data_IF_273324712421
#
_entry.id   IF_273324712421
#
_cell.length_a   1.000
_cell.length_b   1.000
_cell.length_c   1.000
_cell.angle_alpha   90.00
_cell.angle_beta   90.00
_cell.angle_gamma   90.00
#
_symmetry.space_group_name_H-M   'P 1'
#
loop_
_entity.id
_entity.type
_entity.pdbx_description
1 polymer ?
#
# COMPACT_ATOMS: atom_id res chain seq x y z
N UNK A 1 -2.83 -1.12 -15.84
CA UNK A 1 -2.60 -2.38 -15.85
C UNK A 1 -1.33 -2.45 -14.59
N UNK A 2 -1.69 -2.72 -13.40
CA UNK A 2 -1.01 -3.16 -12.00
C UNK A 2 0.15 -4.52 -12.58
N UNK A 3 1.20 -4.28 -12.84
CA UNK A 3 2.12 -5.30 -13.13
C UNK A 3 2.59 -5.81 -12.15
N UNK A 4 1.95 -7.40 -12.40
CA UNK A 4 2.48 -8.70 -11.14
C UNK A 4 4.21 -8.52 -11.20
N UNK A 5 4.55 -7.87 -9.67
CA UNK A 5 5.94 -8.07 -9.43
C UNK A 5 6.99 -8.92 -9.10
N UNK A 6 6.28 -10.00 -10.31
CA UNK A 6 7.12 -11.60 -9.79
C UNK A 6 8.63 -11.25 -10.57
N UNK A 7 9.13 -10.91 -11.88
CA UNK A 7 10.37 -10.75 -12.09
C UNK A 7 11.31 -9.96 -11.63
N UNK A 8 11.01 -8.62 -11.12
CA UNK A 8 11.44 -7.49 -11.11
C UNK A 8 12.91 -8.09 -9.94
N UNK A 9 12.36 -8.75 -8.50
CA UNK A 9 12.91 -8.84 -7.30
C UNK A 9 14.30 -9.13 -7.58
N UNK A 10 14.33 -10.68 -8.26
CA UNK A 10 15.61 -11.37 -8.14
C UNK A 10 16.85 -10.51 -8.21
N UNK A 11 16.94 -9.69 -9.19
CA UNK A 11 18.37 -8.81 -9.61
C UNK A 11 18.65 -7.66 -8.14
N UNK A 12 17.26 -7.37 -7.51
CA UNK A 12 17.71 -6.81 -6.33
C UNK A 12 18.10 -7.17 -5.26
N UNK A 13 17.83 -8.63 -5.34
CA UNK A 13 18.48 -9.67 -4.37
C UNK A 13 19.55 -9.80 -4.35
N UNK A 14 20.23 -10.21 -5.72
CA UNK A 14 21.32 -9.97 -5.93
C UNK A 14 22.64 -8.94 -5.88
N UNK A 15 22.10 -7.67 -6.20
CA UNK A 15 22.52 -6.39 -5.54
C UNK A 15 23.02 -6.17 -3.96
N UNK A 16 21.76 -6.81 -3.95
CA UNK A 16 21.50 -6.70 -2.30
C UNK A 16 23.02 -7.81 -1.31
N UNK A 17 22.84 -8.84 -1.89
CA UNK A 17 24.14 -9.80 -1.64
C UNK A 17 25.46 -9.37 -1.79
N UNK A 18 25.59 -8.48 -2.95
CA UNK A 18 27.03 -8.03 -3.49
C UNK A 18 27.17 -6.86 -2.78
N UNK A 19 26.05 -5.65 -2.77
CA UNK A 19 26.27 -4.49 -2.17
C UNK A 19 25.54 -4.17 -0.93
N UNK A 20 25.36 -4.64 0.23
CA UNK A 20 24.29 -4.71 1.30
C UNK A 20 24.27 -3.34 1.30
N UNK A 21 25.93 -2.61 1.96
CA UNK A 21 25.90 -0.97 2.16
C UNK A 21 25.10 -0.47 1.57
N UNK A 22 24.90 -0.24 0.39
CA UNK A 22 24.33 0.44 -0.42
C UNK A 22 22.74 0.60 -0.03
N UNK A 23 22.38 -0.48 0.93
CA UNK A 23 20.72 -0.21 0.98
C UNK A 23 20.39 0.39 2.90
N UNK A 24 19.58 1.07 2.90
CA UNK A 24 19.15 1.38 4.14
C UNK A 24 18.53 -0.28 4.82
N UNK A 25 18.60 -0.48 6.12
CA UNK A 25 17.60 -1.37 6.79
C UNK A 25 16.43 -2.03 6.45
N UNK A 26 15.46 -0.56 6.36
CA UNK A 26 14.36 -1.09 5.75
C UNK A 26 14.03 -1.53 4.62
N UNK A 27 14.91 -0.91 3.67
CA UNK A 27 14.89 -1.19 2.34
C UNK A 27 15.29 -2.88 2.00
N UNK A 28 16.31 -2.99 3.40
CA UNK A 28 16.82 -4.76 3.20
C UNK A 28 15.61 -5.83 3.80
N UNK A 29 14.65 -5.00 5.22
CA UNK A 29 13.47 -5.56 4.92
C UNK A 29 12.69 -5.83 4.07
N UNK A 30 12.20 -5.03 3.77
CA UNK A 30 11.10 -4.59 2.66
C UNK A 30 11.12 -5.56 1.75
N UNK A 31 12.65 -5.92 0.69
CA UNK A 31 13.29 -6.93 -0.33
C UNK A 31 12.63 -8.51 0.42
N UNK A 32 13.90 -8.36 1.63
CA UNK A 32 13.30 -9.61 1.85
C UNK A 32 11.94 -10.66 2.33
N UNK A 33 11.09 -9.52 2.79
CA UNK A 33 9.87 -9.87 2.62
C UNK A 33 9.00 -10.24 1.63
N UNK A 34 10.07 -9.61 0.71
CA UNK A 34 9.02 -9.70 -1.10
C UNK A 34 9.59 -11.23 -1.46
N UNK A 35 11.06 -11.54 -1.32
CA UNK A 35 11.51 -12.71 -1.55
C UNK A 35 11.38 -14.21 -1.38
N UNK A 36 11.42 -13.97 0.46
CA UNK A 36 11.17 -14.87 1.42
C UNK A 36 9.47 -15.05 1.75
N UNK A 37 8.67 -14.05 1.51
CA UNK A 37 7.39 -14.35 1.53
C UNK A 37 6.67 -13.72 2.83
N UNK A 38 5.60 -13.33 3.00
CA UNK A 38 5.12 -12.36 3.91
C UNK A 38 5.28 -12.82 5.63
N UNK A 39 5.52 -13.89 5.91
CA UNK A 39 6.32 -14.27 7.33
C UNK A 39 7.78 -14.31 7.54
N UNK A 40 8.37 -14.06 6.62
CA UNK A 40 9.51 -14.41 6.39
C UNK A 40 10.58 -13.91 7.86
N UNK A 41 10.04 -12.76 8.45
CA UNK A 41 10.47 -11.93 10.01
C UNK A 41 9.70 -12.90 10.93
N UNK A 42 8.44 -13.84 11.21
CA UNK A 42 7.86 -14.22 12.07
C UNK A 42 8.28 -15.94 12.10
N UNK A 43 8.92 -16.23 11.13
CA UNK A 43 9.68 -17.74 11.11
C UNK A 43 11.37 -17.56 11.63
N UNK A 44 11.63 -16.19 11.35
CA UNK A 44 13.29 -15.94 11.65
C UNK A 44 13.85 -16.66 10.18
N UNK A 45 13.39 -16.25 9.61
CA UNK A 45 14.29 -16.49 8.04
C UNK A 45 15.19 -15.03 7.66
N UNK A 46 14.74 -14.30 8.43
CA UNK A 46 15.71 -12.85 8.27
C UNK A 46 15.77 -12.67 9.66
N UNK A 47 17.91 -13.37 9.93
CA UNK A 47 18.66 -13.23 11.23
C UNK A 47 18.74 -11.93 11.46
N UNK A 48 19.18 -10.67 11.72
CA UNK A 48 19.44 -9.78 12.05
C UNK A 48 20.34 -9.59 13.10
N UNK A 49 22.17 -9.10 13.12
CA UNK A 49 22.83 -8.72 14.45
C UNK A 49 23.31 -7.92 13.94
N UNK A 50 24.03 -7.01 14.78
CA UNK A 50 25.05 -5.93 14.55
C UNK A 50 26.26 -6.29 14.48
N UNK A 51 27.10 -5.29 13.97
CA UNK A 51 28.43 -5.35 13.89
C UNK A 51 28.99 -5.29 14.87
N UNK A 52 29.83 -6.51 15.37
CA UNK A 52 31.10 -6.78 16.38
C UNK A 52 32.02 -5.34 15.43
N UNK A 53 32.13 -4.18 16.35
CA UNK A 53 33.70 -3.47 16.30
C UNK A 53 33.01 -1.70 16.32
N UNK A 54 34.34 -1.14 16.47
CA UNK A 54 33.94 0.38 17.12
C UNK A 54 34.21 1.24 16.22
N UNK A 55 33.66 1.03 15.39
CA UNK A 55 34.12 1.78 13.70
C UNK A 55 33.51 2.27 13.79
N UNK A 56 33.40 3.81 13.77
CA UNK A 56 32.42 4.74 13.00
C UNK A 56 31.70 3.73 11.56
N UNK A 57 30.05 3.59 11.63
CA UNK A 57 29.24 3.55 10.59
C UNK A 57 29.45 4.26 9.24
N UNK A 58 29.77 4.02 8.31
CA UNK A 58 29.73 4.79 6.84
C UNK A 58 28.05 4.51 6.46
N UNK A 59 27.18 3.25 6.65
CA UNK A 59 25.85 2.83 6.02
C UNK A 59 25.46 1.77 7.10
N UNK A 60 24.11 1.70 7.53
CA UNK A 60 23.06 1.35 8.37
C UNK A 60 23.54 -0.36 8.22
N UNK A 61 23.66 -0.31 7.23
CA UNK A 61 23.81 -2.18 6.71
C UNK A 61 25.34 -2.42 5.92
N UNK A 62 26.12 -3.23 6.94
CA UNK A 62 27.37 -3.55 6.85
C UNK A 62 27.01 -4.51 5.27
N UNK A 63 26.78 -5.66 5.55
CA UNK A 63 26.62 -6.55 4.27
C UNK A 63 25.37 -7.57 4.77
N UNK A 64 25.01 -8.69 3.75
CA UNK A 64 23.54 -9.35 3.72
C UNK A 64 24.13 -10.62 2.67
N UNK A 65 24.07 -12.05 4.05
CA UNK A 65 24.53 -13.08 3.36
C UNK A 65 23.28 -13.70 3.36
N UNK A 66 23.27 -15.32 2.41
CA UNK A 66 22.46 -16.08 2.76
C UNK A 66 22.61 -17.04 3.45
N UNK A 67 21.75 -17.10 4.53
CA UNK A 67 21.61 -18.11 5.67
C UNK A 67 20.90 -19.71 5.29
N UNK A 68 21.15 -20.59 4.61
CA UNK A 68 20.22 -21.40 4.13
C UNK A 68 19.04 -20.96 3.37
N UNK A 69 17.76 -21.04 3.92
CA UNK A 69 16.47 -20.85 3.11
C UNK A 69 16.19 -19.13 3.60
N UNK A 70 17.28 -18.29 4.26
CA UNK A 70 17.27 -17.09 4.69
C UNK A 70 18.30 -16.31 4.56
N UNK A 71 18.24 -15.18 5.24
CA UNK A 71 19.38 -13.75 5.01
C UNK A 71 19.80 -13.98 6.45
N UNK A 72 20.75 -13.78 6.53
CA UNK A 72 21.81 -13.37 7.77
C UNK A 72 22.22 -11.29 7.26
N UNK A 73 21.46 -10.59 8.04
CA UNK A 73 21.74 -8.91 7.73
C UNK A 73 22.30 -8.71 8.67
N UNK A 74 23.65 -8.24 8.98
CA UNK A 74 24.76 -7.40 9.68
C UNK A 74 24.48 -5.95 9.89
N UNK A 75 24.07 -5.27 10.48
CA UNK A 75 23.64 -4.24 10.65
C UNK A 75 24.92 -3.20 11.80
N UNK A 76 24.67 -1.82 11.25
CA UNK A 76 26.09 -0.86 12.15
C UNK A 76 25.46 -0.07 13.27
N UNK A 77 23.71 -0.14 13.87
CA UNK A 77 22.98 0.71 14.26
C UNK A 77 22.29 -0.32 15.25
N UNK A 78 22.20 0.37 16.54
CA UNK A 78 21.52 0.31 17.48
C UNK A 78 21.29 -1.42 18.19
N UNK A 79 22.91 -1.45 18.33
CA UNK A 79 23.73 -2.74 18.44
C UNK A 79 23.23 -2.72 20.35
N UNK A 80 23.12 -3.59 21.19
CA UNK A 80 23.80 -4.23 22.73
C UNK A 80 25.32 -3.77 22.46
N UNK A 81 25.72 -4.08 21.20
CA UNK A 81 27.26 -4.01 21.69
C UNK A 81 27.61 -3.24 19.99
N UNK A 82 29.35 -2.61 20.24
CA UNK A 82 29.53 -2.08 19.42
C UNK A 82 29.62 -0.41 19.31
N UNK A 83 29.83 0.48 18.60
CA UNK A 83 30.02 2.04 18.84
C UNK A 83 28.91 2.44 19.41
N UNK A 84 27.55 1.79 18.89
CA UNK A 84 26.54 2.78 19.16
C UNK A 84 25.69 2.28 20.62
N UNK A 85 26.24 1.46 21.52
CA UNK A 85 25.90 0.31 22.47
C UNK A 85 25.73 1.02 23.76
N UNK A 86 24.37 1.02 24.29
CA UNK A 86 23.90 1.73 25.33
C UNK A 86 24.73 1.31 26.57
N UNK A 87 25.28 -0.19 26.43
CA UNK A 87 26.11 -1.20 27.50
C UNK A 87 27.49 0.00 27.32
N UNK A 88 28.44 -0.78 28.57
CA UNK A 88 29.39 0.44 28.57
C UNK A 88 30.46 -0.36 27.66
N UNK A 89 31.18 0.46 27.19
CA UNK A 89 32.33 0.06 26.28
C UNK A 89 32.99 -1.03 26.28
N UNK A 90 33.74 -1.71 27.55
CA UNK A 90 34.24 -2.58 28.44
C UNK A 90 33.58 -4.22 27.85
N UNK A 91 32.38 -4.14 27.66
CA UNK A 91 31.71 -5.34 27.26
C UNK A 91 31.75 -5.55 25.74
N UNK A 92 31.90 -4.55 24.76
CA UNK A 92 32.11 -4.73 24.08
C UNK A 92 33.68 -4.84 23.52
N UNK A 93 34.72 -4.38 24.10
CA UNK A 93 36.16 -5.04 24.29
C UNK A 93 36.05 -6.83 24.41
N UNK A 94 35.18 -7.27 25.90
CA UNK A 94 35.42 -8.53 26.51
C UNK A 94 34.78 -9.15 25.45
N UNK A 95 33.50 -8.91 24.41
CA UNK A 95 33.20 -9.30 23.23
C UNK A 95 34.02 -9.42 22.08
N UNK A 96 34.79 -9.09 22.26
CA UNK A 96 35.57 -8.60 20.88
C UNK A 96 37.30 -9.69 21.14
N UNK A 97 37.33 -9.92 22.64
CA UNK A 97 38.48 -10.31 23.11
C UNK A 97 37.83 -11.83 22.70
N UNK A 98 36.96 -12.01 23.29
CA UNK A 98 35.97 -13.66 23.00
C UNK A 98 35.75 -14.20 21.59
N UNK A 99 35.55 -12.81 20.80
CA UNK A 99 35.83 -13.68 19.25
C UNK A 99 36.79 -13.80 18.68
N UNK A 100 37.87 -12.98 19.09
CA UNK A 100 39.28 -13.92 19.08
C UNK A 100 39.54 -14.91 19.58
N UNK A 101 39.26 -15.17 20.56
CA UNK A 101 39.32 -16.61 21.16
C UNK A 101 38.07 -17.69 20.76
N UNK A 102 37.69 -17.64 19.42
CA UNK A 102 36.43 -18.67 18.73
C UNK A 102 35.27 -18.55 20.02
N UNK A 103 35.12 -18.01 21.25
CA UNK A 103 34.12 -17.96 21.55
C UNK A 103 33.06 -16.90 21.11
N UNK A 104 31.79 -17.48 21.24
CA UNK A 104 30.66 -16.53 20.56
C UNK A 104 29.53 -16.75 21.45
N UNK A 105 29.59 -17.34 22.80
CA UNK A 105 28.45 -17.66 23.83
C UNK A 105 27.98 -16.13 24.32
N UNK A 106 28.43 -15.57 24.29
CA UNK A 106 27.75 -14.28 24.98
C UNK A 106 27.34 -13.40 24.09
N UNK A 107 28.01 -13.09 22.41
CA UNK A 107 27.42 -12.35 21.41
C UNK A 107 26.45 -12.81 20.99
N UNK A 108 25.73 -14.68 21.46
CA UNK A 108 24.85 -15.00 20.84
C UNK A 108 23.64 -14.81 21.43
N UNK A 109 23.79 -14.80 22.97
CA UNK A 109 23.29 -14.34 24.09
C UNK A 109 22.76 -13.18 23.56
N UNK A 110 23.20 -12.01 23.27
CA UNK A 110 22.82 -10.53 22.87
C UNK A 110 22.20 -10.74 21.96
N UNK A 111 22.61 -11.06 20.81
CA UNK A 111 21.93 -11.48 19.35
C UNK A 111 20.43 -12.04 19.38
N UNK A 112 20.48 -13.28 20.17
CA UNK A 112 18.40 -13.57 20.72
C UNK A 112 17.71 -11.99 21.00
N UNK A 113 18.25 -11.43 21.67
CA UNK A 113 17.88 -10.29 22.62
C UNK A 113 17.30 -9.07 21.07
N UNK A 114 18.44 -8.85 20.87
CA UNK A 114 18.61 -7.67 19.56
C UNK A 114 17.74 -8.31 18.18
N UNK A 115 17.69 -9.83 17.83
CA UNK A 115 17.10 -10.04 16.87
C UNK A 115 15.42 -9.75 17.06
N UNK A 116 15.57 -9.59 18.70
CA UNK A 116 13.48 -9.44 18.42
C UNK A 116 13.14 -7.68 18.41
N UNK A 117 14.28 -7.40 19.19
CA UNK A 117 14.39 -5.57 19.06
C UNK A 117 14.64 -5.42 17.31
N UNK A 118 15.32 -5.99 16.58
CA UNK A 118 14.59 -5.85 15.10
C UNK A 118 13.87 -6.08 14.78
N UNK A 119 13.48 -7.10 14.88
CA UNK A 119 12.13 -7.50 14.48
C UNK A 119 10.88 -6.31 14.66
N UNK A 120 10.86 -5.96 16.02
CA UNK A 120 9.83 -4.87 16.46
C UNK A 120 9.79 -3.39 16.03
N UNK A 121 11.27 -3.13 15.17
CA UNK A 121 11.74 -1.94 15.05
C UNK A 121 11.21 -2.05 13.47
N UNK A 122 11.26 -3.08 12.66
CA UNK A 122 10.95 -2.97 11.08
C UNK A 122 9.13 -2.98 11.13
N UNK A 123 8.56 -4.13 12.02
CA UNK A 123 6.87 -3.93 12.12
C UNK A 123 6.79 -2.79 12.75
N UNK A 124 7.07 -1.79 13.49
CA UNK A 124 6.87 -0.22 14.09
C UNK A 124 6.96 0.40 12.30
N UNK A 125 8.11 0.36 12.00
CA UNK A 125 8.65 1.33 10.80
C UNK A 125 7.04 0.75 9.89
N UNK A 126 6.75 -0.35 9.35
CA UNK A 126 5.92 -0.75 8.03
C UNK A 126 4.16 0.01 8.99
N UNK A 127 4.05 -0.74 10.17
CA UNK A 127 3.02 -0.46 10.78
C UNK A 127 2.46 1.12 9.78
N UNK A 128 3.00 2.12 9.77
CA UNK A 128 2.67 3.30 9.42
C UNK A 128 2.58 3.75 7.83
N UNK A 129 3.43 2.72 6.94
CA UNK A 129 3.51 2.75 5.81
C UNK A 129 2.46 2.40 5.13
N UNK A 130 1.11 3.08 4.93
CA UNK A 130 0.08 2.52 4.26
C UNK A 130 0.47 1.84 2.88
N UNK A 131 0.94 2.88 2.74
CA UNK A 131 1.37 2.41 0.61
C UNK A 131 1.73 1.13 0.63
N UNK A 132 3.00 1.09 1.52
CA UNK A 132 3.65 -0.07 1.30
C UNK A 132 2.36 -1.70 2.02
N UNK A 133 2.21 -1.43 2.85
CA UNK A 133 1.07 -2.44 3.70
C UNK A 133 -0.11 -2.48 2.57
N UNK A 134 -0.55 -1.82 1.35
CA UNK A 134 -1.42 -1.83 0.45
C UNK A 134 -1.16 -2.15 -1.27
N UNK A 135 -0.14 -1.39 -1.28
CA UNK A 135 0.37 -1.98 -2.56
C UNK A 135 1.39 -3.14 -2.73
N UNK A 136 2.07 -3.29 -1.86
CA UNK A 136 2.91 -4.53 -1.79
C UNK A 136 2.64 -5.34 -1.01
N UNK A 137 1.80 -5.57 0.36
CA UNK A 137 1.60 -6.80 1.20
C UNK A 137 0.14 -7.05 0.55
N UNK A 138 -0.60 -5.97 0.40
CA UNK A 138 -1.77 -6.18 -0.44
C UNK A 138 -2.98 -6.57 0.86
N UNK A 139 -2.65 -6.04 2.35
CA UNK A 139 -3.04 -5.94 3.28
C UNK A 139 -4.83 -5.99 3.01
N UNK A 140 -5.82 -7.48 3.63
CA UNK A 140 -6.87 -7.09 2.94
C UNK A 140 -7.32 -5.70 4.02
N UNK A 141 -6.94 -5.52 5.38
CA UNK A 141 -7.44 -4.41 6.19
C UNK A 141 -6.89 -2.42 5.62
N UNK A 142 -5.93 -2.87 5.45
CA UNK A 142 -5.62 -1.59 4.36
C UNK A 142 -6.31 -1.13 3.72
N UNK A 143 -6.65 -2.23 2.77
CA UNK A 143 -7.42 -2.20 1.41
C UNK A 143 -8.64 -1.97 1.95
N UNK A 144 -9.38 -2.69 2.76
CA UNK A 144 -10.87 -2.43 3.58
C UNK A 144 -11.35 -0.61 3.50
N UNK A 145 -9.14 -0.10 4.35
CA UNK A 145 -9.51 1.23 5.03
C UNK A 145 -9.48 1.75 3.65
N UNK A 146 -8.92 1.74 2.40
CA UNK A 146 -8.53 2.64 1.11
C UNK A 146 -10.42 3.03 0.39
N UNK A 147 -11.12 1.53 0.65
CA UNK A 147 -12.12 1.35 0.03
C UNK A 147 -13.38 2.41 0.63
N UNK A 148 -13.22 2.08 2.23
CA UNK A 148 -13.84 2.72 3.18
C UNK A 148 -13.85 4.82 2.47
N UNK A 149 -12.71 5.09 2.75
CA UNK A 149 -12.17 6.56 1.73
C UNK A 149 -12.61 6.91 0.82
N UNK A 150 -13.72 5.80 -0.33
CA UNK A 150 -14.04 5.91 -1.84
C UNK A 150 -15.42 6.40 -1.29
N UNK A 151 -16.70 6.02 -0.03
CA UNK A 151 -17.38 5.52 0.44
C UNK A 151 -18.31 4.18 -0.21
N UNK A 152 -16.92 3.34 -0.52
CA UNK A 152 -17.15 1.86 -0.81
C UNK A 152 -16.97 0.97 0.67
N UNK A 153 -17.89 1.26 1.62
CA UNK A 153 -17.23 0.46 2.75
C UNK A 153 -17.67 -1.15 2.94
N UNK A 154 -18.34 -1.31 2.02
CA UNK A 154 -19.20 -2.62 1.82
C UNK A 154 -17.27 -3.66 1.05
N UNK A 155 -16.72 -3.12 0.74
CA UNK A 155 -15.16 -3.86 0.13
C UNK A 155 -15.27 -3.44 -1.00
N UNK A 156 -14.34 -4.18 -1.51
CA UNK A 156 -14.17 -4.24 -3.22
C UNK A 156 -15.51 -3.88 -3.90
N UNK A 157 -15.83 -3.48 -4.78
CA UNK A 157 -16.86 -3.45 -6.05
C UNK A 157 -16.66 -4.92 -6.42
N UNK A 158 -16.38 -6.10 -5.99
CA UNK A 158 -16.52 -7.56 -6.70
C UNK A 158 -17.45 -7.46 -7.50
N UNK A 159 -17.56 -8.01 -9.16
CA UNK A 159 -18.30 -7.53 -9.96
C UNK A 159 -18.87 -6.49 -10.52
N UNK A 160 -18.31 -5.19 -10.60
CA UNK A 160 -18.96 -4.17 -11.02
C UNK A 160 -17.65 -4.26 -12.23
N UNK A 161 -16.43 -3.68 -11.75
CA UNK A 161 -15.31 -3.81 -12.53
C UNK A 161 -14.40 -4.68 -11.56
N UNK A 162 -13.52 -5.59 -12.70
CA UNK A 162 -12.56 -6.65 -12.67
C UNK A 162 -11.43 -5.28 -12.48
N UNK A 163 -10.99 -5.98 -11.41
CA UNK A 163 -9.09 -5.03 -11.18
C UNK A 163 -9.43 -3.97 -10.57
N UNK A 164 -10.68 -3.52 -9.82
CA UNK A 164 -10.89 -2.19 -9.31
C UNK A 164 -10.10 -1.21 -8.77
N UNK A 165 -8.94 -2.28 -7.94
CA UNK A 165 -7.78 -1.28 -7.72
C UNK A 165 -7.17 0.08 -7.74
N UNK A 166 -7.14 0.33 -9.47
CA UNK A 166 -6.75 1.13 -10.12
C UNK A 166 -7.27 2.50 -9.99
N UNK A 167 -8.89 2.18 -9.51
CA UNK A 167 -10.17 3.44 -9.41
C UNK A 167 -9.71 4.09 -7.79
N UNK A 168 -8.79 3.27 -6.83
CA UNK A 168 -8.41 4.50 -6.03
C UNK A 168 -7.51 5.34 -6.11
N UNK A 169 -6.77 5.69 -7.02
CA UNK A 169 -6.28 6.63 -7.89
C UNK A 169 -7.25 7.85 -8.07
N UNK A 170 -8.24 7.79 -8.66
CA UNK A 170 -9.45 8.96 -8.51
C UNK A 170 -10.07 8.67 -7.34
N UNK A 171 -9.34 8.82 -6.20
CA UNK A 171 -10.18 8.85 -4.89
C UNK A 171 -10.81 10.47 -4.25
N UNK A 172 -9.83 11.49 -4.67
CA UNK A 172 -9.89 12.67 -4.76
C UNK A 172 -10.77 12.85 -5.67
N UNK A 173 -11.20 12.51 -6.53
CA UNK A 173 -12.38 12.88 -7.88
C UNK A 173 -14.00 12.29 -6.82
N UNK A 174 -13.61 11.29 -6.35
CA UNK A 174 -14.65 10.30 -5.63
C UNK A 174 -14.93 10.84 -3.86
N UNK A 175 -14.29 11.66 -3.78
CA UNK A 175 -14.63 12.31 -2.29
C UNK A 175 -15.22 13.98 -2.56
N UNK A 176 -15.24 14.28 -3.54
CA UNK A 176 -16.36 14.94 -3.91
C UNK A 176 -17.70 15.32 -3.84
N UNK A 177 -18.03 16.60 -2.98
CA UNK A 177 -19.70 16.70 -3.09
C UNK A 177 -20.25 16.80 -4.35
N UNK A 178 -19.88 17.43 -5.69
CA UNK A 178 -20.08 17.30 -6.42
C UNK A 178 -19.44 16.65 -7.77
N UNK A 179 -19.72 15.96 -8.61
CA UNK A 179 -19.21 15.42 -9.77
C UNK A 179 -19.30 16.16 -11.05
N UNK A 180 -18.06 16.82 -11.39
CA UNK A 180 -18.26 17.97 -12.33
C UNK A 180 -17.81 16.97 -14.06
N UNK A 181 -18.33 17.24 -14.77
CA UNK A 181 -17.53 16.59 -16.00
C UNK A 181 -16.52 16.65 -16.26
N UNK A 182 -15.62 17.70 -16.07
CA UNK A 182 -14.29 17.28 -15.94
C UNK A 182 -13.58 16.39 -15.43
N UNK A 183 -14.20 15.90 -14.13
CA UNK A 183 -13.73 14.52 -13.65
C UNK A 183 -13.62 13.22 -14.06
N UNK A 184 -15.11 13.41 -14.94
CA UNK A 184 -15.40 12.06 -15.73
C UNK A 184 -14.88 12.12 -17.03
N UNK A 185 -14.22 13.40 -17.73
CA UNK A 185 -13.64 13.47 -18.72
C UNK A 185 -11.84 12.75 -18.38
N UNK A 186 -11.25 13.29 -17.62
CA UNK A 186 -9.77 12.88 -16.80
C UNK A 186 -10.18 11.51 -17.00
N UNK A 187 -10.76 10.83 -15.96
CA UNK A 187 -11.23 9.46 -15.99
C UNK A 187 -11.25 8.66 -17.01
N UNK A 188 -11.99 8.76 -17.77
CA UNK A 188 -12.25 8.16 -19.21
C UNK A 188 -10.91 8.26 -19.86
N UNK A 189 -9.80 9.17 -20.21
CA UNK A 189 -8.93 9.80 -20.47
C UNK A 189 -8.03 8.90 -20.07
N UNK A 190 -7.85 8.85 -18.86
CA UNK A 190 -6.57 8.05 -18.12
C UNK A 190 -7.32 6.15 -18.49
N UNK A 191 -8.45 6.14 -18.32
CA UNK A 191 -8.92 4.68 -18.34
C UNK A 191 -8.78 4.28 -19.89
N UNK A 192 -8.83 4.68 -21.04
CA UNK A 192 -9.51 5.13 -22.31
C UNK A 192 -7.69 4.89 -22.83
N UNK A 193 -6.68 5.57 -22.21
CA UNK A 193 -5.36 6.18 -23.20
C UNK A 193 -6.05 6.91 -23.95
N UNK A 194 -6.92 7.98 -24.79
CA UNK A 194 -7.65 8.44 -25.41
C UNK A 194 -7.07 9.92 -24.91
N UNK A 195 -6.34 11.07 -25.48
CA UNK A 195 -6.63 12.26 -25.26
C UNK A 195 -7.04 13.57 -25.50
N UNK A 196 -8.20 13.28 -26.36
CA UNK A 196 -9.44 13.56 -27.10
C UNK A 196 -10.75 13.17 -26.49
N UNK A 197 -11.60 13.46 -25.53
CA UNK A 197 -12.93 12.87 -24.97
C UNK A 197 -13.86 14.53 -25.07
N UNK A 198 -14.84 14.04 -25.55
CA UNK A 198 -15.70 15.62 -25.25
C UNK A 198 -17.41 15.09 -24.75
N UNK A 199 -18.03 15.60 -23.44
CA UNK A 199 -18.60 15.31 -23.13
C UNK A 199 -19.59 16.22 -23.05
N UNK A 200 -20.98 15.89 -24.06
CA UNK A 200 -21.53 16.90 -23.70
C UNK A 200 -22.97 16.37 -22.74
N UNK A 201 -23.26 17.56 -22.12
CA UNK A 201 -24.28 17.96 -20.96
C UNK A 201 -26.20 18.23 -21.19
N UNK A 202 -26.36 17.67 -20.91
CA UNK A 202 -28.00 18.31 -20.80
C UNK A 202 -28.55 18.25 -22.08
N UNK A 203 -28.35 16.63 -22.57
CA UNK A 203 -28.89 16.23 -23.70
C UNK A 203 -30.34 15.56 -23.59
N UNK A 204 -31.19 16.09 -24.73
CA UNK A 204 -32.52 16.26 -24.66
C UNK A 204 -32.93 14.59 -24.57
N UNK A 205 -33.64 14.12 -23.61
CA UNK A 205 -34.72 13.13 -23.85
C UNK A 205 -36.13 13.57 -23.73
N UNK A 206 -36.96 12.49 -24.22
CA UNK A 206 -38.20 12.34 -23.77
C UNK A 206 -38.18 11.04 -22.83
N UNK A 207 -39.37 11.30 -21.44
CA UNK A 207 -38.73 10.32 -20.70
C UNK A 207 -40.69 10.01 -20.53
N UNK A 208 -40.84 8.81 -20.21
CA UNK A 208 -42.39 8.68 -20.25
C UNK A 208 -43.04 8.95 -18.86
N UNK A 209 -44.31 9.50 -18.41
CA UNK A 209 -44.93 10.05 -17.22
C UNK A 209 -45.37 9.06 -16.71
N UNK A 210 -44.90 8.28 -15.64
CA UNK A 210 -45.41 6.99 -14.47
C UNK A 210 -47.12 7.35 -14.82
N UNK A 211 -47.61 6.27 -15.10
CA UNK A 211 -49.81 6.54 -14.97
C UNK A 211 -49.78 7.06 -13.85
N UNK A 212 -49.32 6.67 -12.59
CA UNK A 212 -49.94 7.79 -11.59
C UNK A 212 -49.90 9.25 -11.54
N UNK A 213 -48.85 9.74 -12.34
CA UNK A 213 -48.78 11.37 -12.63
C UNK A 213 -49.28 11.39 -13.62
N UNK A 214 -49.96 10.86 -14.77
CA UNK A 214 -50.78 11.44 -15.65
C UNK A 214 -51.86 11.93 -15.38
N UNK A 215 -52.38 13.18 -16.25
CA UNK A 215 -53.82 13.67 -16.22
C UNK A 215 -54.89 12.63 -16.09
N UNK A 216 -55.63 12.18 -15.74
CA UNK A 216 -56.58 11.68 -15.89
C UNK A 216 -57.94 12.69 -15.45
N UNK A 217 -59.13 12.61 -16.15
CA UNK A 217 -60.59 13.45 -16.21
C UNK A 217 -61.28 12.07 -15.00
N UNK A 218 -61.60 13.03 -13.97
CA UNK A 218 -62.59 12.37 -13.53
C UNK A 218 -62.05 11.46 -12.10
N UNK A 219 -60.47 11.65 -12.14
CA UNK A 219 -59.78 10.76 -11.40
C UNK A 219 -58.44 11.10 -10.33
N UNK A 220 -57.95 11.94 -10.76
CA UNK A 220 -56.91 12.47 -10.48
C UNK A 220 -55.72 13.25 -11.65
N UNK A 221 -55.32 14.53 -10.70
CA UNK A 221 -53.98 15.31 -11.23
C UNK A 221 -54.31 16.18 -12.32
N UNK A 222 -55.31 16.83 -12.13
CA UNK A 222 -55.95 17.63 -13.00
C UNK A 222 -56.06 19.23 -12.27
N UNK A 223 -55.33 19.01 -11.07
CA UNK A 223 -55.17 20.57 -10.14
C UNK A 223 -54.45 21.58 -10.84
N UNK A 224 -54.79 22.72 -12.01
CA UNK A 224 -53.82 23.41 -12.73
C UNK A 224 -52.69 24.18 -11.68
N UNK A 225 -51.62 24.38 -12.01
CA UNK A 225 -50.18 25.00 -10.76
C UNK A 225 -50.25 23.55 -9.64
N UNK A 226 -50.64 22.67 -9.31
CA UNK A 226 -50.30 21.82 -8.49
C UNK A 226 -49.92 20.64 -9.20
N UNK A 227 -50.98 19.87 -10.20
CA UNK A 227 -49.88 18.21 -10.40
C UNK A 227 -50.92 17.84 -12.06
N UNK A 228 -51.36 19.53 -12.74
CA UNK A 228 -51.86 19.02 -14.06
C UNK A 228 -50.64 18.99 -14.80
N UNK A 229 -50.58 17.25 -15.32
CA UNK A 229 -49.30 16.86 -16.63
C UNK A 229 -50.06 16.31 -17.63
N UNK A 230 -49.97 16.79 -18.84
CA UNK A 230 -50.84 16.33 -19.64
C UNK A 230 -49.75 16.05 -21.00
N UNK A 231 -50.01 14.62 -21.34
CA UNK A 231 -49.44 13.52 -22.21
C UNK A 231 -48.81 12.72 -21.61
N UNK A 232 -48.55 11.82 -22.17
CA UNK A 232 -47.68 10.19 -21.93
C UNK A 232 -46.24 10.87 -21.67
N UNK A 233 -45.83 11.30 -22.46
CA UNK A 233 -44.19 11.64 -22.19
C UNK A 233 -43.78 13.32 -21.78
N UNK A 234 -42.87 13.64 -21.28
CA UNK A 234 -41.80 14.77 -20.98
C UNK A 234 -40.73 15.04 -21.62
N UNK A 235 -40.50 15.95 -22.17
CA UNK A 235 -39.10 16.45 -22.16
C UNK A 235 -38.14 16.99 -20.71
N UNK A 236 -37.30 15.98 -20.82
CA UNK A 236 -36.32 16.22 -20.16
C UNK A 236 -34.53 16.65 -20.57
N UNK A 237 -34.20 16.82 -19.54
CA UNK A 237 -32.57 17.63 -20.15
C UNK A 237 -31.67 17.95 -18.85
N UNK A 238 -32.34 17.24 -17.55
CA UNK A 238 -31.48 17.53 -16.39
C UNK A 238 -30.45 16.31 -16.05
N UNK A 239 -30.83 15.23 -16.69
CA UNK A 239 -29.58 13.95 -16.43
C UNK A 239 -29.14 12.95 -17.15
N UNK A 240 -29.35 13.85 -18.54
CA UNK A 240 -28.48 12.88 -19.91
C UNK A 240 -27.32 13.81 -20.07
N UNK A 241 -26.03 12.84 -20.85
CA UNK A 241 -25.44 13.04 -21.16
C UNK A 241 -24.65 12.17 -22.16
N UNK A 242 -23.43 12.26 -23.12
CA UNK A 242 -23.19 11.63 -24.29
C UNK A 242 -21.61 11.70 -24.25
#
# INVERSE_FOLDING_TARGET
>A
MAAETGPETAPLIDGLLERGHAFSFYQVMRLARAWLGPDALERNRVRVRPELGLGFPAADVAHVEQDGDGLRVTVRFGGLYGVDSPLATFQTEELLEDAANDSFAARGFLDVIQQRLYYLLARCWNKYRTLVRLVEEGDPAEKQRAWCHLGMGEGEPVGLVPGSFPLLRYGNLFARLTRPVSALEAMLKDALGIDRIEIIQCVRRLVSIPDEQQMRLDVGNNTLDVDAVLGADVEDRMGKMT
#
